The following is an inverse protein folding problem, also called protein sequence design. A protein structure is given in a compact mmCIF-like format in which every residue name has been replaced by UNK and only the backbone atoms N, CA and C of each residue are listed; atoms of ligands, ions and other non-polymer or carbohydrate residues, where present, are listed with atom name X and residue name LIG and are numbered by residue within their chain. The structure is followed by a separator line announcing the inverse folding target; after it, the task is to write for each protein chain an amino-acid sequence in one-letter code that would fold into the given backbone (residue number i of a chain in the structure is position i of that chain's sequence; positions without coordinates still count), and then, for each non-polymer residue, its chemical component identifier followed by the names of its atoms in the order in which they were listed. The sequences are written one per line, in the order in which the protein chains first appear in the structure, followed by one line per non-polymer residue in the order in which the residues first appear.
data_IF_269862793728
#
_entry.id   IF_269862793728
#
_cell.length_a   1.000
_cell.length_b   1.000
_cell.length_c   1.000
_cell.angle_alpha   90.00
_cell.angle_beta   90.00
_cell.angle_gamma   90.00
#
_symmetry.space_group_name_H-M   'P 1'
#
loop_
_entity.id
_entity.type
_entity.pdbx_description
1 polymer ?
#
# COMPACT_ATOMS: atom_id res chain seq x y z
N UNK A 1 -29.58 8.04 26.01
CA UNK A 1 -30.30 8.58 24.72
C UNK A 1 -30.92 9.87 24.81
N UNK A 2 -31.37 10.30 23.28
CA UNK A 2 -32.21 11.07 22.92
C UNK A 2 -33.71 11.20 23.97
N UNK A 3 -34.22 12.43 24.49
CA UNK A 3 -35.44 11.98 24.49
C UNK A 3 -36.58 11.69 23.66
N UNK A 4 -37.12 10.41 24.20
CA UNK A 4 -38.37 10.03 23.28
C UNK A 4 -37.29 9.07 22.32
N UNK A 5 -35.92 9.27 22.03
CA UNK A 5 -35.35 8.44 20.90
C UNK A 5 -35.48 6.76 20.76
N UNK A 6 -36.21 5.98 19.68
CA UNK A 6 -35.60 4.81 18.91
C UNK A 6 -34.69 4.61 18.56
N UNK A 7 -33.59 3.59 18.91
CA UNK A 7 -32.50 3.86 18.58
C UNK A 7 -31.81 2.54 18.13
N UNK A 8 -31.33 1.57 16.98
CA UNK A 8 -31.00 0.78 16.15
C UNK A 8 -29.35 1.06 16.61
N UNK A 9 -28.69 0.01 17.42
CA UNK A 9 -27.15 0.24 17.40
C UNK A 9 -26.71 -1.04 17.10
N UNK A 10 -26.58 -0.82 15.79
CA UNK A 10 -26.03 -2.80 15.16
C UNK A 10 -24.37 -2.26 14.43
N UNK A 11 -23.89 -3.33 14.68
CA UNK A 11 -22.26 -3.91 14.37
C UNK A 11 -21.42 -2.81 14.18
N UNK A 12 -21.29 -1.75 15.27
CA UNK A 12 -20.58 -0.83 15.72
C UNK A 12 -19.50 -1.00 16.53
N UNK A 13 -18.63 -0.06 17.33
CA UNK A 13 -16.97 -0.52 17.30
C UNK A 13 -16.44 0.17 18.50
N UNK A 14 -16.59 0.24 19.76
CA UNK A 14 -16.35 1.01 21.28
C UNK A 14 -15.34 0.28 21.68
N UNK A 15 -14.60 1.33 21.43
CA UNK A 15 -12.98 1.26 21.72
C UNK A 15 -12.84 2.46 22.92
N UNK A 16 -12.50 1.84 24.46
CA UNK A 16 -11.94 2.97 25.57
C UNK A 16 -12.95 4.14 26.17
N UNK A 17 -14.50 3.43 25.56
CA UNK A 17 -15.55 4.19 25.57
C UNK A 17 -15.95 4.19 27.19
N UNK A 18 -16.15 5.13 27.80
CA UNK A 18 -16.74 5.05 29.26
C UNK A 18 -18.31 5.04 29.16
N UNK A 19 -19.00 5.38 28.67
CA UNK A 19 -20.36 4.77 28.46
C UNK A 19 -20.82 4.67 26.99
N UNK A 20 -20.91 3.52 26.37
CA UNK A 20 -20.88 3.39 24.99
C UNK A 20 -22.39 3.02 24.99
N UNK A 21 -23.20 2.47 25.46
CA UNK A 21 -24.33 2.62 25.52
C UNK A 21 -24.85 3.44 26.41
N UNK A 22 -25.34 4.91 26.61
CA UNK A 22 -25.82 5.87 27.48
C UNK A 22 -27.49 5.84 27.40
N UNK A 23 -27.90 5.36 28.05
CA UNK A 23 -29.34 5.48 28.40
C UNK A 23 -29.83 6.92 28.67
N UNK A 24 -29.28 7.59 29.50
CA UNK A 24 -29.91 8.59 30.05
C UNK A 24 -30.80 8.41 31.26
N UNK A 25 -31.69 9.37 31.32
CA UNK A 25 -32.95 9.25 32.58
C UNK A 25 -33.87 8.10 32.09
N UNK A 26 -33.75 7.67 31.20
CA UNK A 26 -34.82 6.39 31.35
C UNK A 26 -35.58 6.73 30.17
N UNK A 27 -35.84 8.38 29.42
CA UNK A 27 -36.60 8.78 28.67
C UNK A 27 -37.11 8.19 27.30
N UNK A 28 -36.68 7.36 26.83
CA UNK A 28 -36.20 6.98 25.36
C UNK A 28 -36.99 5.53 25.13
N UNK A 29 -37.85 6.01 23.90
CA UNK A 29 -38.75 4.72 23.36
C UNK A 29 -37.90 3.41 23.38
N UNK A 30 -36.91 3.20 22.47
CA UNK A 30 -36.10 1.96 22.72
C UNK A 30 -34.96 2.25 22.09
N UNK A 31 -33.87 1.00 22.90
CA UNK A 31 -32.67 0.85 22.14
C UNK A 31 -32.37 -0.20 21.95
N UNK A 32 -32.38 -0.57 20.60
CA UNK A 32 -31.65 -2.33 20.79
C UNK A 32 -29.98 -2.30 20.51
N UNK A 33 -29.33 -2.83 20.53
CA UNK A 33 -27.87 -3.53 20.47
C UNK A 33 -27.65 -4.83 19.84
N UNK A 34 -27.15 -5.11 18.83
CA UNK A 34 -26.82 -6.28 17.93
C UNK A 34 -25.56 -5.92 17.45
N UNK A 35 -24.90 -7.04 17.63
CA UNK A 35 -23.35 -7.35 16.55
C UNK A 35 -22.23 -6.55 16.58
N UNK A 36 -22.28 -5.09 18.14
CA UNK A 36 -21.24 -4.58 18.10
C UNK A 36 -19.72 -5.43 18.72
N UNK A 37 -18.84 -4.41 18.40
CA UNK A 37 -17.82 -4.58 19.14
C UNK A 37 -17.55 -3.52 20.61
N UNK A 38 -16.91 -4.26 21.82
CA UNK A 38 -16.77 -3.35 22.89
C UNK A 38 -15.69 -3.71 23.77
N UNK A 39 -14.85 -2.94 23.61
CA UNK A 39 -12.97 -3.01 24.40
C UNK A 39 -13.13 -1.92 25.16
N UNK A 40 -12.04 -2.52 26.35
CA UNK A 40 -11.33 -1.43 27.24
C UNK A 40 -13.19 -0.28 27.65
N UNK A 41 -14.27 -0.62 27.66
CA UNK A 41 -15.51 0.79 28.17
C UNK A 41 -15.65 0.35 29.56
N UNK A 42 -16.14 0.83 30.16
CA UNK A 42 -16.43 0.87 31.35
C UNK A 42 -18.22 1.41 31.82
N UNK A 43 -18.84 1.43 30.86
CA UNK A 43 -20.04 1.57 31.09
C UNK A 43 -21.01 0.82 30.82
N UNK A 44 -22.66 0.98 30.65
CA UNK A 44 -23.62 0.04 29.80
C UNK A 44 -23.50 -0.40 28.66
N UNK A 45 -23.31 -1.68 28.06
CA UNK A 45 -23.46 -2.23 26.83
C UNK A 45 -24.59 -2.87 26.33
N UNK A 46 -25.60 -2.68 26.90
CA UNK A 46 -26.41 -3.48 26.72
C UNK A 46 -27.64 -2.90 26.28
N UNK A 47 -28.85 -2.87 25.37
CA UNK A 47 -29.76 -1.98 25.21
C UNK A 47 -30.95 -2.30 26.15
N UNK A 48 -32.04 -1.70 25.73
CA UNK A 48 -33.28 -1.59 26.18
C UNK A 48 -34.44 -1.41 25.35
N UNK A 49 -35.52 -2.54 24.88
CA UNK A 49 -36.59 -3.03 23.98
C UNK A 49 -36.41 -2.91 22.84
N UNK A 50 -37.29 -2.99 22.17
CA UNK A 50 -37.09 -3.25 20.51
C UNK A 50 -37.25 -2.20 20.03
N UNK A 51 -36.14 -1.64 19.51
CA UNK A 51 -36.24 -0.55 18.36
C UNK A 51 -36.66 -0.73 17.17
N UNK A 52 -36.99 0.14 16.37
CA UNK A 52 -37.23 0.19 14.73
C UNK A 52 -36.83 -0.60 14.04
N UNK A 53 -37.15 -1.28 13.05
CA UNK A 53 -36.54 -1.83 11.73
C UNK A 53 -36.73 -1.33 10.57
N UNK A 54 -35.55 -0.48 9.63
CA UNK A 54 -35.83 0.02 9.09
C UNK A 54 -36.49 -0.45 7.77
N UNK A 55 -37.34 0.05 6.89
CA UNK A 55 -37.77 -0.40 5.91
C UNK A 55 -36.86 -0.74 4.33
N UNK A 56 -35.67 -0.57 4.63
CA UNK A 56 -34.88 -1.11 3.69
C UNK A 56 -33.45 -1.88 4.43
N UNK A 57 -32.92 -2.67 3.54
CA UNK A 57 -32.29 -3.31 3.78
C UNK A 57 -30.54 -2.74 3.35
N UNK A 58 -29.44 -2.78 4.36
CA UNK A 58 -28.62 -2.24 4.22
C UNK A 58 -27.26 -3.59 4.48
N UNK A 59 -25.99 -3.27 3.92
CA UNK A 59 -25.39 -4.43 4.23
C UNK A 59 -24.75 -4.51 5.26
N UNK A 60 -24.44 -5.15 6.30
CA UNK A 60 -23.45 -4.75 7.73
C UNK A 60 -22.54 -5.16 7.50
N UNK A 61 -21.26 -4.36 7.84
CA UNK A 61 -19.75 -5.05 8.27
C UNK A 61 -19.52 -5.86 9.45
N UNK A 62 -19.85 -7.24 9.43
CA UNK A 62 -19.30 -7.80 10.84
C UNK A 62 -18.37 -7.71 11.72
N UNK A 63 -18.57 -7.68 12.94
CA UNK A 63 -17.36 -6.63 13.39
C UNK A 63 -17.52 -7.68 15.10
N UNK A 64 -17.76 -8.73 14.75
CA UNK A 64 -17.69 -10.25 15.88
C UNK A 64 -16.64 -10.32 16.94
N UNK A 65 -15.07 -9.83 16.19
CA UNK A 65 -14.28 -10.45 16.73
C UNK A 65 -13.54 -9.18 16.65
N UNK A 66 -12.68 -9.29 17.92
CA UNK A 66 -11.25 -7.95 17.59
C UNK A 66 -11.09 -7.26 16.20
N UNK A 67 -10.30 -8.27 15.70
CA UNK A 67 -9.63 -8.31 13.91
C UNK A 67 -10.75 -7.63 13.15
N UNK A 68 -11.97 -8.19 13.15
CA UNK A 68 -12.72 -7.67 11.83
C UNK A 68 -13.25 -6.06 13.06
N UNK A 69 -13.57 -5.88 13.97
CA UNK A 69 -13.62 -4.63 14.68
C UNK A 69 -12.38 -3.48 14.59
N UNK A 70 -11.42 -4.05 14.36
CA UNK A 70 -10.04 -3.49 14.11
C UNK A 70 -9.60 -3.19 12.70
N UNK A 71 -10.26 -4.22 11.52
CA UNK A 71 -9.98 -3.74 9.91
C UNK A 71 -11.18 -2.88 9.67
N UNK A 72 -12.36 -2.46 10.38
CA UNK A 72 -13.66 -1.90 9.97
C UNK A 72 -12.61 -0.08 10.87
N UNK A 73 -12.23 -0.40 12.05
CA UNK A 73 -11.79 0.83 12.89
C UNK A 73 -10.88 1.75 11.74
N UNK A 74 -9.82 0.74 11.48
CA UNK A 74 -8.53 1.19 10.42
C UNK A 74 -9.14 1.69 8.70
N UNK A 75 -10.14 1.27 8.32
CA UNK A 75 -10.86 1.81 7.39
C UNK A 75 -11.04 2.93 7.26
N UNK A 76 -12.16 3.11 8.75
CA UNK A 76 -12.84 4.62 9.07
C UNK A 76 -12.20 5.79 9.42
N UNK A 77 -10.48 5.40 10.07
CA UNK A 77 -9.58 6.23 9.90
C UNK A 77 -8.93 6.74 8.86
N UNK A 78 -8.89 5.89 7.68
CA UNK A 78 -7.92 6.54 6.60
C UNK A 78 -9.37 6.82 5.40
N UNK A 79 -10.69 6.34 5.93
CA UNK A 79 -11.31 6.95 4.29
C UNK A 79 -12.86 8.14 5.43
N UNK A 80 -12.65 8.01 6.19
CA UNK A 80 -14.00 9.04 7.39
C UNK A 80 -13.23 10.57 6.77
N UNK A 81 -13.82 11.45 6.60
CA UNK A 81 -13.98 13.11 6.47
C UNK A 81 -13.67 13.89 5.59
N UNK A 82 -13.38 14.95 4.98
CA UNK A 82 -13.61 15.64 4.54
C UNK A 82 -12.13 15.43 3.09
N UNK A 83 -11.10 14.49 3.46
CA UNK A 83 -9.85 13.71 2.82
C UNK A 83 -10.77 13.33 1.69
N UNK A 84 -11.10 13.39 0.24
CA UNK A 84 -10.70 12.58 -0.81
C UNK A 84 -8.99 12.64 -1.04
N UNK A 85 -8.74 11.27 -1.16
CA UNK A 85 -7.47 11.07 -2.29
C UNK A 85 -7.53 11.35 -3.11
N UNK A 86 -6.22 12.01 -3.45
CA UNK A 86 -5.58 12.06 -4.47
C UNK A 86 -6.23 11.38 -5.96
N UNK A 87 -7.32 11.65 -6.97
CA UNK A 87 -7.68 11.10 -8.31
C UNK A 87 -6.73 10.36 -8.67
N UNK A 88 -6.54 9.04 -8.27
CA UNK A 88 -5.36 8.36 -9.33
C UNK A 88 -4.53 7.28 -8.09
N UNK A 89 -5.05 7.30 -6.66
CA UNK A 89 -4.11 6.78 -6.17
C UNK A 89 -4.80 5.27 -5.86
N UNK A 90 -6.00 5.30 -5.57
CA UNK A 90 -6.88 4.19 -5.32
C UNK A 90 -7.94 3.52 -5.63
N UNK A 91 -8.44 3.60 -7.54
CA UNK A 91 -9.96 3.30 -7.79
C UNK A 91 -9.95 2.13 -8.98
N UNK A 92 -9.03 1.10 -8.46
CA UNK A 92 -9.47 -0.10 -9.45
C UNK A 92 -10.43 -1.13 -8.63
N UNK A 93 -11.71 -0.89 -7.79
CA UNK A 93 -12.64 -1.54 -7.64
C UNK A 93 -13.80 -0.84 -6.97
N UNK A 94 -14.34 -0.51 -7.89
CA UNK A 94 -16.06 -0.07 -7.98
C UNK A 94 -16.75 -1.14 -6.95
N UNK A 95 -16.28 -1.84 -6.18
CA UNK A 95 -17.54 -2.74 -5.16
C UNK A 95 -16.98 -2.67 -3.74
N UNK A 96 -17.27 -2.03 -2.60
CA UNK A 96 -16.34 -2.50 -1.36
C UNK A 96 -17.42 -4.03 -1.14
N UNK A 97 -16.69 -5.03 -1.33
CA UNK A 97 -17.37 -6.32 -0.85
C UNK A 97 -16.63 -6.36 0.38
N UNK A 98 -17.48 -6.99 1.39
CA UNK A 98 -16.92 -6.68 2.71
C UNK A 98 -16.49 -8.78 2.52
N UNK A 99 -15.34 -8.85 2.97
CA UNK A 99 -14.25 -10.08 3.23
C UNK A 99 -15.14 -11.00 4.03
N UNK A 100 -16.03 -11.70 4.08
CA UNK A 100 -16.41 -12.62 4.40
C UNK A 100 -18.19 -13.11 3.63
N UNK A 101 -17.63 -13.64 2.34
CA UNK A 101 -18.71 -14.38 1.81
C UNK A 101 -17.87 -15.92 1.17
N UNK A 102 -17.48 -16.54 1.74
CA UNK A 102 -17.02 -17.81 1.48
C UNK A 102 -18.06 -19.04 1.05
N UNK A 103 -18.39 -19.11 -0.58
CA UNK A 103 -19.66 -19.87 -0.71
C UNK A 103 -18.83 -21.18 -1.09
N UNK A 104 -18.66 -21.99 -0.33
CA UNK A 104 -18.09 -23.70 -0.51
C UNK A 104 -19.32 -24.09 -1.11
N UNK A 105 -19.18 -24.91 -2.39
CA UNK A 105 -20.07 -26.18 -2.60
C UNK A 105 -19.65 -27.56 -1.77
N UNK A 106 -21.05 -28.33 -2.08
CA UNK A 106 -20.52 -29.28 -1.05
C UNK A 106 -19.74 -30.85 -1.30
N UNK A 107 -18.99 -31.04 -0.63
CA UNK A 107 -17.86 -32.19 -0.84
C UNK A 107 -18.43 -33.41 -1.55
N UNK A 108 -17.88 -34.11 -2.46
CA UNK A 108 -18.31 -35.63 -2.56
C UNK A 108 -16.90 -36.47 -2.57
N UNK A 109 -17.22 -37.89 -2.63
CA UNK A 109 -16.46 -39.06 -2.60
C UNK A 109 -14.78 -39.09 -1.32
N UNK A 110 -14.56 -40.31 -0.63
CA UNK A 110 -14.83 -40.92 -0.33
C UNK A 110 -14.29 -42.42 0.16
N UNK A 111 -14.16 -43.01 1.61
CA UNK A 111 -14.22 -44.62 2.08
C UNK A 111 -12.99 -44.61 2.20
N UNK A 112 -12.50 -45.98 2.62
CA UNK A 112 -11.50 -46.78 2.68
C UNK A 112 -10.36 -46.18 4.22
N UNK A 113 -10.51 -46.67 5.53
CA UNK A 113 -10.12 -48.41 6.25
C UNK A 113 -8.36 -48.88 5.59
N UNK A 114 -7.58 -49.49 6.69
CA UNK A 114 -8.11 -49.39 7.96
C UNK A 114 -6.40 -50.00 8.87
N UNK A 115 -6.48 -50.97 10.20
CA UNK A 115 -6.94 -51.30 10.68
C UNK A 115 -5.99 -51.82 11.48
N UNK A 116 -6.69 -52.30 12.97
CA UNK A 116 -5.56 -53.17 14.21
C UNK A 116 -4.02 -52.68 14.83
N UNK A 117 -3.85 -52.92 15.97
CA UNK A 117 -4.47 -53.97 17.00
C UNK A 117 -4.28 -53.68 18.58
N UNK A 118 -4.15 -54.33 19.27
CA UNK A 118 -4.13 -54.60 20.75
C UNK A 118 -3.99 -55.64 21.13
N UNK A 119 -3.67 -56.48 22.34
CA UNK A 119 -3.25 -56.13 23.32
C UNK A 119 -1.91 -56.80 23.45
N UNK A 120 -0.65 -56.63 25.04
CA UNK A 120 -1.30 -57.08 25.94
C UNK A 120 -0.43 -56.38 26.84
N UNK A 121 0.26 -57.00 28.40
CA UNK A 121 -0.55 -56.68 29.66
C UNK A 121 -0.18 -56.59 30.46
N UNK A 122 -0.44 -56.14 32.19
CA UNK A 122 -0.18 -56.36 33.32
C UNK A 122 1.21 -56.12 33.80
N UNK A 123 1.29 -54.82 34.46
CA UNK A 123 1.66 -55.40 36.25
C UNK A 123 2.39 -53.56 36.43
N UNK A 124 1.89 -54.00 38.12
CA UNK A 124 1.48 -52.84 39.13
C UNK A 124 3.62 -51.71 39.22
N UNK A 125 3.33 -50.80 39.47
CA UNK A 125 4.19 -50.28 40.93
C UNK A 125 3.77 -48.75 40.84
N UNK A 126 3.41 -48.16 41.89
CA UNK A 126 2.91 -46.67 42.34
C UNK A 126 3.94 -45.95 42.92
N UNK A 127 4.24 -44.86 41.76
CA UNK A 127 4.63 -43.43 42.34
C UNK A 127 3.76 -41.90 41.72
N UNK A 128 4.58 -41.02 42.05
CA UNK A 128 3.04 -39.89 42.27
C UNK A 128 2.60 -39.87 41.52
N UNK A 129 1.35 -38.56 41.28
CA UNK A 129 1.30 -37.98 40.13
C UNK A 129 1.80 -36.82 40.29
N UNK A 130 2.06 -36.66 39.20
CA UNK A 130 3.15 -35.50 38.26
C UNK A 130 2.00 -34.66 37.12
N UNK A 131 1.29 -34.37 37.59
CA UNK A 131 0.61 -33.60 36.33
C UNK A 131 1.11 -32.88 35.35
N UNK A 132 2.03 -33.17 34.11
CA UNK A 132 2.00 -33.04 33.09
C UNK A 132 1.26 -32.78 31.99
N UNK A 133 0.92 -31.56 32.19
CA UNK A 133 -0.56 -30.37 31.15
C UNK A 133 0.51 -31.11 30.14
N UNK A 134 0.43 -31.39 29.35
CA UNK A 134 0.90 -31.57 27.87
C UNK A 134 -0.67 -30.10 27.21
N UNK A 135 0.39 -29.00 27.33
CA UNK A 135 0.06 -28.22 27.19
C UNK A 135 -0.58 -28.59 25.03
N UNK A 136 -1.98 -28.15 25.00
CA UNK A 136 -2.99 -28.23 23.40
C UNK A 136 -2.00 -27.14 22.63
N UNK A 137 -0.82 -27.43 22.18
CA UNK A 137 -0.17 -26.73 21.39
C UNK A 137 -1.38 -26.81 20.00
N UNK A 138 -1.96 -25.22 19.94
CA UNK A 138 -2.32 -25.26 18.53
C UNK A 138 -2.04 -25.29 17.33
N UNK A 139 -2.44 -25.05 16.06
CA UNK A 139 -1.49 -24.98 15.32
C UNK A 139 -1.24 -23.05 14.84
N UNK A 140 -0.13 -22.71 14.64
CA UNK A 140 0.71 -21.27 14.17
C UNK A 140 -1.07 -21.25 13.33
N UNK A 141 -0.73 -19.49 13.58
CA UNK A 141 -1.46 -18.52 12.83
C UNK A 141 -0.82 -17.55 12.49
N UNK A 142 -1.30 -16.74 11.15
CA UNK A 142 -0.61 -15.55 10.98
C UNK A 142 -2.51 -14.77 10.55
N UNK A 143 -2.58 -13.79 11.23
CA UNK A 143 -3.57 -12.33 11.12
C UNK A 143 -3.35 -11.75 10.39
N UNK A 144 -3.60 -10.84 9.48
CA UNK A 144 -3.44 -9.81 8.62
C UNK A 144 -3.88 -8.45 9.03
N UNK A 145 -3.33 -7.38 9.41
CA UNK A 145 -4.30 -6.22 10.00
C UNK A 145 -3.14 -4.92 8.96
N UNK A 146 -3.16 -3.58 9.84
CA UNK A 146 -3.12 -2.77 8.63
C UNK A 146 -4.02 -2.38 7.35
N UNK A 147 -3.71 -1.10 7.07
CA UNK A 147 -4.22 -0.67 5.84
C UNK A 147 -3.66 -1.37 4.30
N UNK A 148 -2.77 -1.37 4.52
CA UNK A 148 -1.53 -1.78 3.19
C UNK A 148 -2.55 -3.35 2.66
N UNK A 149 -2.62 -3.57 1.19
CA UNK A 149 -2.94 -4.29 1.09
C UNK A 149 -1.26 -5.52 0.72
N UNK A 150 -1.82 -6.47 1.41
CA UNK A 150 -0.57 -7.90 0.95
C UNK A 150 -0.13 -8.10 -0.31
N UNK A 151 -1.21 -7.87 -1.29
CA UNK A 151 -1.10 -7.46 -3.03
C UNK A 151 -1.34 -6.59 -3.06
N UNK A 152 -0.25 -5.42 -3.13
CA UNK A 152 -0.66 -4.05 -3.32
C UNK A 152 0.66 -3.94 -4.81
N UNK A 153 -0.04 -2.66 -6.15
CA UNK A 153 0.37 -2.19 -6.78
C UNK A 153 1.57 -0.60 -6.05
N UNK A 154 2.81 -0.80 -6.48
CA UNK A 154 3.57 0.51 -6.29
C UNK A 154 4.60 0.54 -6.56
N UNK A 155 4.69 2.09 -7.34
CA UNK A 155 5.64 2.74 -8.08
C UNK A 155 7.02 2.54 -7.75
N UNK A 156 8.21 2.13 -8.36
CA UNK A 156 9.82 2.82 -8.20
C UNK A 156 10.08 3.90 -7.36
N UNK A 157 10.51 4.15 -6.34
CA UNK A 157 10.41 5.27 -5.67
C UNK A 157 9.47 5.48 -4.55
N UNK A 158 8.53 5.22 -5.01
CA UNK A 158 7.68 5.53 -3.92
C UNK A 158 7.38 4.54 -2.99
N UNK A 159 7.01 5.06 -1.62
CA UNK A 159 6.68 4.09 0.23
C UNK A 159 5.45 2.73 -0.36
N UNK A 160 5.45 1.62 0.39
CA UNK A 160 4.90 0.80 0.63
C UNK A 160 3.65 1.10 1.61
N UNK A 161 2.26 1.19 1.15
CA UNK A 161 1.25 1.11 2.18
C UNK A 161 1.23 0.52 3.40
N UNK A 162 1.80 0.31 4.92
CA UNK A 162 1.95 -0.32 5.31
C UNK A 162 1.08 -1.40 6.11
N UNK A 163 1.80 -2.49 6.23
CA UNK A 163 0.60 -3.48 6.89
C UNK A 163 1.37 -4.25 7.85
N UNK A 164 0.79 -5.20 8.93
CA UNK A 164 1.54 -6.16 9.23
C UNK A 164 0.97 -7.32 9.65
N UNK A 165 1.59 -8.36 9.99
CA UNK A 165 0.95 -9.78 10.73
C UNK A 165 1.25 -9.93 11.92
N UNK A 166 -0.07 -10.48 12.88
CA UNK A 166 0.17 -10.98 13.87
C UNK A 166 0.30 -11.99 14.24
N UNK A 167 1.23 -13.32 14.92
CA UNK A 167 1.64 -14.65 15.21
C UNK A 167 1.08 -15.15 16.36
N UNK A 168 0.18 -16.10 16.63
CA UNK A 168 -0.27 -16.53 17.37
C UNK A 168 0.17 -18.68 17.17
N UNK A 169 0.50 -19.01 18.72
CA UNK A 169 1.04 -20.03 18.51
C UNK A 169 2.73 -20.50 18.29
N UNK A 170 3.31 -19.43 18.00
CA UNK A 170 4.67 -19.69 17.18
C UNK A 170 5.86 -18.58 18.32
N UNK A 171 6.79 -19.25 18.44
CA UNK A 171 7.93 -18.56 18.84
C UNK A 171 8.66 -17.55 17.99
N UNK A 172 8.62 -17.17 16.75
CA UNK A 172 8.61 -15.82 15.73
C UNK A 172 8.49 -16.67 14.46
N UNK A 173 8.81 -15.40 13.57
CA UNK A 173 8.32 -15.17 11.67
C UNK A 173 9.62 -14.96 11.06
N UNK A 174 9.79 -15.61 10.27
CA UNK A 174 10.69 -15.58 9.10
C UNK A 174 10.09 -14.58 7.35
N UNK A 175 10.16 -13.73 7.27
CA UNK A 175 10.30 -12.95 5.99
C UNK A 175 10.77 -13.15 4.80
N UNK A 176 10.84 -13.66 3.54
CA UNK A 176 11.66 -13.54 2.20
C UNK A 176 10.84 -13.24 1.40
N UNK A 177 11.64 -12.33 0.26
CA UNK A 177 10.92 -12.29 -1.08
C UNK A 177 10.42 -10.44 -1.32
N UNK A 178 11.21 -9.57 -0.30
CA UNK A 178 10.90 -8.74 -0.58
C UNK A 178 11.60 -7.65 -1.99
N UNK A 179 11.07 -6.69 -2.43
CA UNK A 179 11.74 -5.84 -3.30
C UNK A 179 13.06 -4.93 -2.44
N UNK A 180 13.68 -4.23 -3.29
CA UNK A 180 14.72 -3.65 -2.75
C UNK A 180 13.88 -2.41 -1.71
N UNK A 181 14.45 -2.10 -1.00
CA UNK A 181 14.05 -0.56 0.01
C UNK A 181 12.81 -1.37 0.78
N UNK A 182 12.37 -1.85 0.82
CA UNK A 182 11.20 -2.47 1.93
C UNK A 182 11.73 -3.41 2.52
N UNK A 183 11.05 -3.27 3.81
CA UNK A 183 11.63 -3.89 4.89
C UNK A 183 10.69 -4.34 5.75
N UNK A 184 10.95 -5.49 6.76
CA UNK A 184 10.29 -5.59 7.71
C UNK A 184 10.77 -5.66 9.08
N UNK A 185 10.25 -5.40 10.36
CA UNK A 185 10.61 -5.05 11.39
C UNK A 185 9.39 -5.81 12.83
N UNK A 186 10.27 -6.63 13.21
CA UNK A 186 9.72 -7.58 14.48
C UNK A 186 9.43 -6.85 15.67
N UNK A 187 7.84 -7.01 16.41
CA UNK A 187 7.72 -6.86 17.62
C UNK A 187 7.77 -7.89 18.64
N UNK A 188 8.64 -8.26 18.99
CA UNK A 188 8.69 -9.95 19.67
C UNK A 188 7.68 -9.79 21.51
N UNK A 189 7.21 -8.70 21.44
CA UNK A 189 6.24 -8.56 22.71
C UNK A 189 4.87 -8.44 22.27
N UNK A 190 4.50 -7.54 21.28
CA UNK A 190 3.05 -7.85 20.41
C UNK A 190 3.08 -9.11 19.56
N UNK A 191 4.01 -9.71 19.03
CA UNK A 191 4.20 -10.70 18.14
C UNK A 191 3.80 -10.57 17.09
N UNK A 192 4.08 -9.12 16.29
CA UNK A 192 3.61 -8.54 15.35
C UNK A 192 5.24 -8.33 14.20
N UNK A 193 4.57 -8.31 12.92
CA UNK A 193 5.65 -8.36 12.54
C UNK A 193 5.51 -7.07 11.35
N UNK A 194 5.83 -5.73 11.27
CA UNK A 194 5.52 -4.76 10.20
C UNK A 194 6.31 -4.73 8.89
N UNK A 195 5.63 -4.61 8.14
CA UNK A 195 5.88 -4.25 6.56
C UNK A 195 6.04 -2.84 6.19
N UNK A 196 6.80 -2.00 5.77
CA UNK A 196 7.51 -0.65 5.62
C UNK A 196 8.38 -0.37 5.02
N UNK A 197 8.87 1.10 4.29
CA UNK A 197 10.14 1.29 3.99
C UNK A 197 9.21 1.72 2.07
N UNK A 198 10.05 2.03 1.37
CA UNK A 198 10.20 2.86 -0.12
C UNK A 198 11.00 1.72 -1.04
N UNK A 199 10.11 1.07 -2.31
CA UNK A 199 10.69 0.74 -3.16
C UNK A 199 11.60 1.51 -3.86
N UNK A 200 12.94 0.75 -3.48
CA UNK A 200 14.24 1.85 -4.63
C UNK A 200 13.98 2.01 -6.09
N UNK A 201 14.22 3.54 -5.82
CA UNK A 201 14.19 3.98 -7.34
C UNK A 201 14.95 3.13 -8.98
N UNK A 202 15.91 2.16 -8.22
CA UNK A 202 16.23 1.26 -9.09
C UNK A 202 16.24 0.10 -9.59
N UNK A 203 14.92 -0.34 -8.41
CA UNK A 203 14.36 -1.57 -8.84
C UNK A 203 13.45 -1.90 -10.04
N UNK A 204 13.78 -3.17 -10.49
CA UNK A 204 13.52 -3.50 -12.24
C UNK A 204 11.76 -3.70 -12.04
N UNK A 205 10.72 -2.97 -12.72
CA UNK A 205 9.16 -3.60 -12.24
C UNK A 205 9.09 -5.30 -12.74
N UNK A 206 8.26 -5.57 -11.72
CA UNK A 206 8.13 -7.09 -11.57
C UNK A 206 7.25 -6.79 -10.66
N UNK A 207 6.76 -8.35 -10.62
CA UNK A 207 5.77 -9.15 -9.04
C UNK A 207 6.18 -9.64 -7.84
N UNK A 208 7.17 -8.96 -6.94
CA UNK A 208 7.88 -9.35 -6.17
C UNK A 208 6.74 -9.92 -4.88
N UNK A 209 6.70 -11.32 -4.95
CA UNK A 209 6.14 -12.07 -3.93
C UNK A 209 6.91 -12.42 -3.20
N UNK A 210 6.43 -12.05 -2.14
CA UNK A 210 7.46 -12.73 -0.67
C UNK A 210 6.29 -13.10 0.51
N UNK A 211 6.83 -14.03 0.70
CA UNK A 211 6.29 -14.96 1.90
C UNK A 211 6.60 -14.87 3.16
N UNK A 212 5.87 -14.84 4.13
CA UNK A 212 5.72 -15.06 6.00
C UNK A 212 5.25 -16.14 6.22
N UNK A 213 6.39 -16.86 7.23
CA UNK A 213 5.91 -18.07 7.79
C UNK A 213 6.44 -18.42 9.25
N UNK A 214 6.11 -19.17 9.71
CA UNK A 214 6.33 -18.81 11.36
C UNK A 214 6.71 -19.88 11.42
N UNK A 215 7.59 -19.88 12.41
CA UNK A 215 8.54 -20.47 13.37
C UNK A 215 8.26 -20.87 14.70
N UNK A 216 8.89 -22.20 14.91
CA UNK A 216 8.84 -22.97 16.13
C UNK A 216 7.38 -23.55 17.13
N UNK A 217 6.55 -23.44 15.98
CA UNK A 217 5.36 -24.28 16.31
C UNK A 217 5.62 -25.83 16.48
N UNK A 218 5.48 -26.82 17.29
CA UNK A 218 5.82 -27.96 17.00
C UNK A 218 5.10 -29.25 16.63
N UNK A 219 3.46 -28.55 16.06
CA UNK A 219 2.90 -29.12 15.23
C UNK A 219 3.20 -28.92 13.60
N UNK A 220 2.58 -27.28 13.17
CA UNK A 220 2.36 -26.35 12.22
C UNK A 220 2.59 -24.74 12.04
N UNK A 221 3.85 -24.73 11.19
CA UNK A 221 3.80 -23.77 11.07
C UNK A 221 2.80 -22.59 9.88
N UNK A 222 2.35 -21.32 10.19
CA UNK A 222 1.72 -20.84 8.98
C UNK A 222 2.31 -20.12 8.52
N UNK A 223 1.89 -20.09 6.75
CA UNK A 223 2.66 -19.44 6.43
C UNK A 223 1.36 -19.03 5.12
N UNK A 224 1.66 -17.42 4.94
CA UNK A 224 1.42 -16.00 3.71
C UNK A 224 2.21 -15.69 3.23
N UNK A 225 1.50 -15.54 1.90
CA UNK A 225 2.22 -14.59 1.10
C UNK A 225 1.59 -13.65 0.54
N UNK A 226 2.11 -12.94 -0.09
CA UNK A 226 1.49 -11.19 -0.72
C UNK A 226 2.13 -10.80 -2.32
N UNK A 227 2.10 -10.04 -2.79
CA UNK A 227 3.18 -9.53 -4.26
C UNK A 227 3.03 -8.24 -3.82
N UNK A 228 4.36 -7.65 -4.15
CA UNK A 228 4.32 -6.16 -4.45
C UNK A 228 4.81 -5.97 -6.01
N UNK A 229 3.78 -5.59 -6.43
CA UNK A 229 3.92 -5.32 -7.70
C UNK A 229 4.77 -3.94 -8.65
N UNK A 230 5.82 -3.80 -8.36
CA UNK A 230 6.84 -2.85 -8.72
C UNK A 230 6.56 -2.20 -10.69
N UNK A 231 5.67 -1.12 -10.42
CA UNK A 231 5.94 -0.45 -11.62
C UNK A 231 6.66 0.60 -11.87
N UNK A 232 7.39 0.67 -13.35
CA UNK A 232 8.41 1.95 -13.58
C UNK A 232 7.71 3.27 -13.13
N UNK A 233 8.23 4.07 -12.36
CA UNK A 233 7.87 5.26 -12.51
C UNK A 233 8.33 6.11 -13.46
N UNK A 234 7.84 6.93 -14.69
CA UNK A 234 8.22 7.57 -15.46
C UNK A 234 8.08 8.87 -15.04
N UNK A 235 8.85 9.13 -14.07
CA UNK A 235 8.78 10.11 -13.36
C UNK A 235 9.51 11.25 -14.61
N UNK A 236 8.50 12.19 -14.33
CA UNK A 236 8.91 13.48 -15.18
C UNK A 236 9.21 14.50 -14.14
N UNK A 237 10.70 14.16 -14.02
CA UNK A 237 11.14 15.28 -12.55
C UNK A 237 10.94 16.53 -13.49
N UNK A 238 10.68 17.37 -12.54
CA UNK A 238 10.86 18.62 -12.73
C UNK A 238 12.07 19.25 -12.45
N UNK A 239 12.73 18.63 -13.83
CA UNK A 239 14.73 18.71 -13.61
C UNK A 239 14.50 20.34 -14.19
N UNK A 240 15.05 21.32 -13.37
CA UNK A 240 15.94 22.54 -13.28
C UNK A 240 17.04 21.76 -14.27
N UNK A 241 16.95 22.37 -15.27
CA UNK A 241 18.07 21.76 -16.93
C UNK A 241 19.40 21.90 -16.40
N UNK A 242 19.90 21.03 -15.44
CA UNK A 242 21.20 20.98 -15.46
C UNK A 242 21.82 20.35 -16.54
N UNK A 243 22.13 20.56 -17.54
CA UNK A 243 23.03 20.31 -18.84
C UNK A 243 23.94 19.60 -18.15
N UNK A 244 24.18 18.38 -18.19
CA UNK A 244 25.43 17.94 -18.03
C UNK A 244 25.97 17.26 -19.77
N UNK A 245 26.11 18.45 -20.38
CA UNK A 245 26.43 18.65 -21.42
C UNK A 245 26.01 20.14 -22.54
N UNK A 246 25.08 19.90 -22.58
CA UNK A 246 24.80 21.47 -23.18
C UNK A 246 24.12 22.65 -23.00
N UNK A 247 25.33 23.36 -23.47
CA UNK A 247 25.73 24.74 -22.89
C UNK A 247 25.88 25.69 -23.82
N UNK A 248 24.86 26.67 -23.55
CA UNK A 248 25.15 27.89 -24.77
C UNK A 248 25.78 29.58 -24.09
N UNK A 249 26.80 29.61 -24.71
CA UNK A 249 27.65 30.73 -24.19
C UNK A 249 27.67 31.84 -25.58
N UNK A 250 27.31 33.06 -25.61
CA UNK A 250 26.81 33.50 -24.37
C UNK A 250 25.37 33.68 -24.47
N UNK A 251 24.62 33.69 -23.12
CA UNK A 251 23.21 33.21 -22.89
C UNK A 251 22.97 34.54 -23.12
N UNK A 252 23.33 35.85 -23.49
CA UNK A 252 22.83 36.73 -24.18
C UNK A 252 23.92 37.35 -25.33
N UNK A 253 23.01 36.93 -26.64
CA UNK A 253 23.54 37.25 -27.88
C UNK A 253 23.37 38.02 -28.50
N UNK A 254 24.66 38.89 -29.10
CA UNK A 254 24.54 39.92 -30.02
C UNK A 254 25.15 39.87 -31.47
N UNK A 255 25.71 38.83 -31.45
CA UNK A 255 26.24 38.19 -32.70
C UNK A 255 25.95 36.85 -33.34
N UNK A 256 26.39 35.79 -32.03
CA UNK A 256 26.55 34.54 -32.68
C UNK A 256 27.08 34.24 -30.66
N UNK A 257 26.25 33.00 -30.63
CA UNK A 257 26.27 32.03 -29.72
C UNK A 257 26.94 30.46 -30.04
N UNK A 258 27.99 29.99 -29.24
CA UNK A 258 28.97 28.57 -29.45
C UNK A 258 27.48 27.42 -28.35
N UNK A 259 27.10 26.48 -28.94
CA UNK A 259 26.39 25.76 -28.38
C UNK A 259 26.80 24.29 -28.45
N UNK A 260 27.66 23.94 -27.09
CA UNK A 260 28.23 22.65 -26.87
C UNK A 260 27.47 21.50 -26.52
N UNK A 261 27.53 20.31 -26.85
CA UNK A 261 26.66 19.15 -26.44
C UNK A 261 27.88 17.87 -26.27
N UNK A 262 26.91 16.98 -25.76
CA UNK A 262 27.74 15.65 -26.03
C UNK A 262 27.44 14.71 -25.62
N UNK A 263 27.38 13.52 -27.19
CA UNK A 263 26.59 12.30 -26.94
C UNK A 263 27.43 11.17 -26.46
N UNK A 264 26.64 10.48 -26.29
CA UNK A 264 27.08 9.07 -25.94
C UNK A 264 26.66 7.68 -27.30
N UNK A 265 26.31 8.20 -27.94
CA UNK A 265 26.07 7.43 -29.52
C UNK A 265 26.13 8.42 -30.62
N UNK A 266 26.61 7.73 -31.84
CA UNK A 266 26.16 9.03 -32.75
C UNK A 266 24.76 8.87 -33.69
N UNK A 267 24.12 9.83 -33.84
CA UNK A 267 22.81 10.08 -34.28
C UNK A 267 22.60 10.94 -35.08
N UNK A 268 21.44 11.43 -35.38
CA UNK A 268 20.46 12.14 -36.16
C UNK A 268 19.96 13.25 -34.33
N UNK A 269 20.81 14.51 -34.31
CA UNK A 269 20.25 16.02 -33.52
C UNK A 269 19.25 16.79 -34.54
N UNK A 270 18.30 17.26 -33.48
CA UNK A 270 17.85 18.43 -34.16
C UNK A 270 18.05 19.99 -33.15
N UNK A 271 18.47 21.14 -33.64
CA UNK A 271 18.39 21.99 -32.95
C UNK A 271 17.43 23.01 -33.30
N UNK A 272 16.43 24.04 -32.36
CA UNK A 272 15.60 24.59 -32.78
C UNK A 272 15.68 25.58 -32.06
N UNK A 273 15.16 26.70 -32.38
CA UNK A 273 14.89 28.00 -31.33
C UNK A 273 13.45 28.60 -31.75
N UNK A 274 12.63 28.99 -30.54
CA UNK A 274 11.34 28.93 -30.44
C UNK A 274 11.13 29.88 -29.08
N UNK A 275 10.49 31.00 -30.21
CA UNK A 275 9.53 32.44 -29.34
C UNK A 275 9.23 32.17 -28.03
N UNK A 276 8.42 33.09 -27.26
CA UNK A 276 7.32 32.95 -26.24
C UNK A 276 6.16 32.19 -26.99
N UNK A 277 5.57 32.59 -27.98
CA UNK A 277 4.34 31.89 -28.37
C UNK A 277 4.69 30.30 -29.37
N UNK A 278 6.16 30.16 -29.03
CA UNK A 278 6.16 28.62 -29.60
C UNK A 278 6.56 28.10 -30.99
N UNK A 279 6.72 29.53 -31.72
CA UNK A 279 6.94 29.48 -33.26
C UNK A 279 8.60 29.42 -33.39
N UNK A 280 9.03 28.67 -34.25
CA UNK A 280 10.37 28.24 -34.36
C UNK A 280 10.90 28.98 -35.37
N UNK A 281 11.72 29.74 -35.00
CA UNK A 281 12.40 31.17 -35.36
C UNK A 281 13.83 30.36 -36.13
N UNK A 282 14.13 29.29 -35.99
CA UNK A 282 15.56 28.63 -36.49
C UNK A 282 15.10 27.19 -36.12
N UNK A 283 15.78 26.62 -37.46
CA UNK A 283 16.06 25.32 -37.20
C UNK A 283 16.69 24.35 -37.65
N UNK A 284 17.82 23.21 -37.33
CA UNK A 284 18.37 22.72 -37.76
C UNK A 284 18.51 21.46 -37.88
N UNK A 285 18.61 20.32 -38.65
CA UNK A 285 19.13 18.90 -38.29
C UNK A 285 20.25 18.54 -38.95
N UNK A 286 21.11 18.01 -38.59
CA UNK A 286 22.37 16.92 -38.59
C UNK A 286 22.79 15.91 -37.96
N UNK A 287 23.66 15.02 -38.58
CA UNK A 287 23.77 13.83 -38.18
C UNK A 287 25.49 14.24 -37.44
N UNK A 288 25.07 13.62 -35.66
CA UNK A 288 26.00 14.01 -34.95
C UNK A 288 27.21 12.62 -34.71
N UNK A 289 28.33 12.97 -34.18
CA UNK A 289 29.49 11.99 -33.74
C UNK A 289 29.42 12.13 -32.94
N UNK A 290 29.71 10.40 -32.05
CA UNK A 290 29.85 10.22 -30.46
C UNK A 290 30.76 11.19 -29.53
N UNK A 291 31.03 11.58 -28.84
CA UNK A 291 31.48 12.46 -27.72
C UNK A 291 30.96 14.06 -27.96
N UNK A 292 32.13 14.87 -27.96
CA UNK A 292 31.81 16.43 -27.40
C UNK A 292 31.19 16.79 -29.02
N UNK A 293 30.57 17.69 -29.24
CA UNK A 293 29.87 18.37 -30.43
C UNK A 293 30.18 19.99 -30.26
N UNK A 294 30.17 20.68 -31.15
CA UNK A 294 29.97 21.76 -30.82
C UNK A 294 29.36 22.63 -32.74
N UNK A 295 28.34 23.47 -32.16
CA UNK A 295 27.50 24.91 -33.31
C UNK A 295 27.41 25.95 -32.83
N UNK A 296 27.96 26.98 -33.82
CA UNK A 296 27.57 28.02 -33.72
C UNK A 296 26.20 28.43 -34.65
N UNK A 297 25.51 28.82 -33.93
CA UNK A 297 24.51 30.03 -34.57
C UNK A 297 24.85 31.53 -34.09
N UNK A 298 24.44 31.86 -35.23
CA UNK A 298 24.58 33.28 -35.63
C UNK A 298 23.08 33.76 -35.69
N UNK A 299 22.60 35.17 -35.06
CA UNK A 299 21.44 35.77 -34.75
C UNK A 299 20.81 36.76 -35.91
N UNK A 300 21.81 37.14 -36.55
CA UNK A 300 21.91 38.34 -37.58
C UNK A 300 20.32 37.68 -38.79
N UNK A 301 19.57 36.53 -38.36
CA UNK A 301 18.02 36.84 -39.04
C UNK A 301 16.98 36.69 -37.68
N UNK A 302 17.38 37.20 -36.95
CA UNK A 302 16.68 36.87 -35.62
C UNK A 302 16.34 38.02 -35.01
N UNK A 303 14.99 38.80 -34.64
CA UNK A 303 14.86 39.49 -34.00
C UNK A 303 15.16 39.87 -32.68
N UNK A 304 15.80 40.76 -32.28
CA UNK A 304 15.93 41.17 -30.51
C UNK A 304 14.15 40.75 -30.03
N UNK A 305 15.00 39.85 -28.60
CA UNK A 305 13.81 39.41 -28.23
C UNK A 305 14.17 38.06 -26.93
N UNK A 306 13.13 37.14 -25.91
CA UNK A 306 13.90 36.39 -25.22
C UNK A 306 13.34 34.98 -26.35
N UNK A 307 14.03 33.87 -25.78
CA UNK A 307 14.07 32.65 -27.02
C UNK A 307 13.98 31.51 -25.97
N UNK A 308 13.51 30.29 -26.47
CA UNK A 308 14.16 28.85 -26.25
C UNK A 308 15.45 28.49 -27.11
N UNK A 309 16.03 27.63 -26.70
CA UNK A 309 16.52 26.88 -27.75
C UNK A 309 16.57 25.18 -26.93
N UNK A 310 16.03 25.14 -27.92
CA UNK A 310 16.01 23.65 -27.53
C UNK A 310 16.60 22.35 -28.74
N UNK A 311 17.19 21.31 -27.83
CA UNK A 311 18.28 20.29 -28.89
C UNK A 311 17.34 19.47 -28.25
N UNK A 312 17.39 18.38 -29.69
CA UNK A 312 16.58 17.25 -29.53
C UNK A 312 17.93 16.00 -29.97
N UNK A 313 18.17 15.24 -29.20
CA UNK A 313 19.08 14.23 -29.41
C UNK A 313 18.45 12.58 -29.41
N UNK A 314 19.40 11.66 -30.08
CA UNK A 314 18.24 10.44 -29.80
C UNK A 314 18.46 10.01 -28.39
N UNK A 315 18.52 10.38 -27.67
CA UNK A 315 18.54 9.79 -26.14
C UNK A 315 18.33 11.11 -24.88
N UNK A 316 18.36 11.93 -25.27
CA UNK A 316 17.60 13.20 -24.58
C UNK A 316 17.11 14.16 -25.31
N UNK A 317 16.11 15.34 -24.60
CA UNK A 317 15.76 16.73 -25.08
C UNK A 317 16.27 17.11 -24.05
N UNK A 318 16.55 18.65 -24.10
CA UNK A 318 17.40 19.97 -23.62
C UNK A 318 16.91 21.24 -24.03
N UNK A 319 16.29 21.91 -22.62
CA UNK A 319 15.92 23.84 -23.51
C UNK A 319 16.45 24.47 -22.77
N UNK A 320 16.88 25.57 -23.00
CA UNK A 320 17.74 26.62 -22.82
C UNK A 320 17.15 27.99 -22.64
N UNK A 321 16.92 28.87 -21.77
CA UNK A 321 16.11 30.04 -21.93
C UNK A 321 17.70 31.14 -22.54
N UNK A 322 17.69 32.09 -23.77
CA UNK A 322 18.51 32.33 -24.17
C UNK A 322 18.26 34.24 -24.53
N UNK A 323 18.90 35.15 -24.93
CA UNK A 323 18.12 36.47 -25.04
C UNK A 323 19.02 36.75 -26.25
N UNK A 324 17.97 37.43 -27.39
CA UNK A 324 18.89 38.25 -28.17
C UNK A 324 18.70 39.21 -28.85
N UNK A 325 19.67 40.27 -28.46
CA UNK A 325 19.74 41.80 -28.55
C UNK A 325 20.08 42.40 -29.87
#
# INVERSE_FOLDING_TARGET
AGYKADLRVENNVFIGVKKPIDLYEGDYTAVSVSGNYFEGTTGNTSGNKTAFTPSYNMPLTDVSNQTKAYALRDSIRNFAGATLPAPGTVYSSSSVIPSSSSSLPPSSSSVFSSSSSLPESSSSSTIPASSSSVDVSAPAVLEKHGSGSSNQTVAAGESIASFYYTWINASGVTVEGLPAGVSYVLDEEKKNVYFEGTVESSTPAGDYTFTVTTVGNPITNAVKSGTIKVTSTTSIESSYFKSSGFQITPKIIQSEASITFNLKKQGLVSLSIIDLSGREVFSKKWNASTGMNQMIVNSSSITAGVYYVQLKTPASESIQKIVIR
#
